data_IF_794611498344
#
_entry.id   IF_794611498344
#
_cell.length_a   1.000
_cell.length_b   1.000
_cell.length_c   1.000
_cell.angle_alpha   90.00
_cell.angle_beta   90.00
_cell.angle_gamma   90.00
#
_symmetry.space_group_name_H-M   'P 1'
#
loop_
_entity.id
_entity.type
_entity.pdbx_description
1 polymer ?
#
# COMPACT_ATOMS: atom_id res chain seq x y z
N UNK A 1 29.58 -47.47 -38.25
CA UNK A 1 30.74 -47.82 -37.25
C UNK A 1 30.78 -47.46 -36.07
N UNK A 2 30.13 -48.17 -34.97
CA UNK A 2 29.71 -48.23 -33.96
C UNK A 2 30.95 -48.14 -32.70
N UNK A 3 31.07 -47.04 -31.73
CA UNK A 3 32.20 -47.01 -30.90
C UNK A 3 31.16 -46.32 -29.41
N UNK A 4 30.48 -47.11 -28.64
CA UNK A 4 30.23 -46.63 -27.14
C UNK A 4 31.56 -46.20 -26.23
N UNK A 5 31.38 -45.28 -25.54
CA UNK A 5 32.45 -45.00 -24.67
C UNK A 5 31.69 -45.37 -23.07
N UNK A 6 31.71 -45.97 -22.60
CA UNK A 6 30.95 -46.32 -21.20
C UNK A 6 31.83 -45.47 -19.95
N UNK A 7 31.50 -44.56 -19.10
CA UNK A 7 32.05 -43.68 -18.20
C UNK A 7 31.67 -43.96 -16.94
N UNK A 8 32.23 -45.30 -16.23
CA UNK A 8 32.15 -45.23 -14.75
C UNK A 8 32.38 -44.06 -13.98
N UNK A 9 31.34 -43.92 -12.81
CA UNK A 9 30.84 -42.89 -11.86
C UNK A 9 31.71 -43.89 -10.88
N UNK A 10 32.59 -43.28 -10.43
CA UNK A 10 33.02 -44.07 -8.57
C UNK A 10 32.29 -42.97 -7.87
N UNK A 11 31.39 -43.13 -6.94
CA UNK A 11 30.64 -42.97 -5.82
C UNK A 11 31.76 -42.95 -4.46
N UNK A 12 32.21 -42.16 -3.84
CA UNK A 12 33.33 -41.78 -3.20
C UNK A 12 31.72 -41.56 -1.77
N UNK A 13 31.75 -42.80 -0.68
CA UNK A 13 31.06 -42.29 0.21
C UNK A 13 32.24 -42.04 1.45
N UNK A 14 32.21 -41.10 1.47
CA UNK A 14 32.76 -40.15 2.93
C UNK A 14 31.56 -40.55 4.00
N UNK A 15 31.66 -40.94 4.90
CA UNK A 15 30.92 -41.12 6.57
C UNK A 15 31.71 -40.03 7.25
N UNK A 16 30.54 -39.12 7.76
CA UNK A 16 31.16 -38.43 9.04
C UNK A 16 30.70 -39.35 10.29
N UNK A 17 31.31 -39.15 11.12
CA UNK A 17 31.19 -39.66 12.72
C UNK A 17 30.48 -38.32 13.12
N UNK A 18 29.61 -39.01 14.32
CA UNK A 18 28.85 -37.85 14.97
C UNK A 18 29.70 -37.66 16.15
N UNK A 19 30.04 -36.71 16.96
CA UNK A 19 30.85 -36.63 18.21
C UNK A 19 29.47 -35.89 18.53
N UNK A 20 29.01 -36.41 20.05
CA UNK A 20 28.33 -36.09 20.92
C UNK A 20 28.96 -35.43 22.30
N UNK A 21 28.92 -33.73 22.37
CA UNK A 21 29.77 -33.37 23.14
C UNK A 21 28.44 -33.11 24.08
N UNK A 22 28.87 -33.68 25.67
CA UNK A 22 28.35 -33.69 26.90
C UNK A 22 28.72 -32.44 27.26
N UNK A 23 27.73 -31.41 27.72
CA UNK A 23 28.01 -30.27 28.52
C UNK A 23 27.68 -30.72 29.80
N UNK A 24 28.62 -30.56 30.68
CA UNK A 24 28.49 -30.58 31.93
C UNK A 24 28.14 -29.47 32.66
N UNK A 25 26.75 -29.34 33.30
CA UNK A 25 26.52 -28.24 34.20
C UNK A 25 27.05 -28.42 35.79
N UNK A 26 27.83 -27.27 35.63
CA UNK A 26 28.69 -27.16 36.98
C UNK A 26 27.04 -26.09 38.25
N UNK A 27 27.11 -27.11 39.14
CA UNK A 27 26.15 -26.12 39.97
C UNK A 27 27.09 -25.56 40.71
N UNK A 28 27.23 -23.90 41.03
CA UNK A 28 27.31 -23.04 41.47
C UNK A 28 26.53 -22.93 42.89
N UNK A 29 27.81 -23.16 44.15
CA UNK A 29 27.16 -23.06 45.49
C UNK A 29 26.88 -21.37 46.28
N UNK A 30 25.86 -21.66 46.09
CA UNK A 30 25.46 -19.82 46.27
C UNK A 30 25.62 -19.85 48.12
N UNK A 31 27.09 -19.10 48.72
CA UNK A 31 26.80 -18.83 49.63
C UNK A 31 25.92 -17.64 50.67
N UNK A 32 25.48 -17.37 51.45
CA UNK A 32 24.26 -16.27 51.90
C UNK A 32 24.84 -15.29 52.61
N UNK A 33 25.56 -14.11 52.18
CA UNK A 33 25.91 -13.51 52.69
C UNK A 33 25.23 -12.17 53.37
N UNK A 34 25.39 -12.07 54.48
CA UNK A 34 24.38 -11.16 55.30
C UNK A 34 24.98 -9.74 55.21
N UNK A 35 24.13 -8.81 54.68
CA UNK A 35 24.43 -7.71 54.47
C UNK A 35 23.47 -7.17 55.29
N UNK A 36 24.40 -6.24 56.16
CA UNK A 36 23.20 -5.20 57.18
C UNK A 36 23.14 -3.60 56.22
N UNK A 37 21.60 -3.68 57.48
CA UNK A 37 20.72 -2.77 56.57
C UNK A 37 21.19 -1.31 57.56
N UNK A 38 21.30 -0.06 56.64
CA UNK A 38 21.56 0.96 56.98
C UNK A 38 20.52 1.70 57.57
N UNK A 39 20.31 2.19 58.56
CA UNK A 39 18.72 2.97 59.08
C UNK A 39 18.08 3.80 58.19
N UNK A 40 17.14 3.92 57.64
CA UNK A 40 16.26 4.83 56.45
C UNK A 40 16.41 6.03 57.36
N UNK A 41 16.57 7.11 56.68
CA UNK A 41 16.60 8.65 57.01
C UNK A 41 15.22 8.77 55.77
N UNK A 42 13.91 9.20 56.65
CA UNK A 42 12.45 9.23 55.62
C UNK A 42 13.15 10.78 55.20
N UNK A 43 13.32 11.07 54.19
CA UNK A 43 12.99 12.21 53.27
C UNK A 43 11.45 12.42 52.68
N UNK A 44 11.19 13.30 52.85
CA UNK A 44 9.27 13.36 52.79
C UNK A 44 9.60 14.19 51.15
N UNK A 45 9.78 13.61 50.35
CA UNK A 45 9.59 14.37 49.21
C UNK A 45 8.16 14.32 48.83
N UNK A 46 7.15 16.00 48.57
CA UNK A 46 6.25 16.42 48.04
C UNK A 46 6.34 15.88 46.86
N UNK A 47 4.84 15.12 46.14
CA UNK A 47 5.06 14.88 45.10
C UNK A 47 4.85 15.92 44.16
N UNK A 48 5.80 16.26 43.47
CA UNK A 48 5.88 16.86 42.37
C UNK A 48 4.98 16.48 40.85
N UNK A 49 3.67 16.56 40.56
CA UNK A 49 2.86 16.16 39.32
C UNK A 49 3.62 17.01 38.68
N UNK A 50 4.41 16.15 37.52
CA UNK A 50 4.78 16.11 36.43
C UNK A 50 4.10 16.00 35.79
N UNK A 51 2.98 16.59 35.18
CA UNK A 51 1.93 15.99 33.98
C UNK A 51 3.52 16.22 32.80
N UNK A 52 3.76 15.43 32.43
CA UNK A 52 4.39 14.85 31.23
C UNK A 52 3.53 15.02 30.33
N UNK A 53 3.33 15.85 29.71
CA UNK A 53 2.10 16.72 28.68
C UNK A 53 2.78 15.33 27.58
N UNK A 54 1.92 14.24 27.29
CA UNK A 54 1.62 13.35 25.68
C UNK A 54 2.13 14.38 25.02
N UNK A 55 3.46 13.73 24.20
CA UNK A 55 3.49 14.82 23.13
C UNK A 55 2.50 14.79 22.23
N UNK A 56 2.24 16.62 21.58
CA UNK A 56 0.98 16.58 20.70
C UNK A 56 1.40 15.73 19.08
N UNK A 57 0.47 15.08 18.61
CA UNK A 57 0.94 14.52 17.29
C UNK A 57 1.65 15.32 16.50
N UNK A 58 2.56 15.34 15.45
CA UNK A 58 2.95 16.24 14.62
C UNK A 58 2.07 16.45 14.25
N UNK A 59 1.47 17.72 14.02
CA UNK A 59 0.36 18.49 13.27
C UNK A 59 0.77 18.31 11.46
N UNK A 60 0.06 17.89 10.31
CA UNK A 60 0.45 17.80 9.43
C UNK A 60 0.33 19.20 8.44
N UNK A 61 1.11 19.13 7.21
CA UNK A 61 0.81 20.47 6.55
C UNK A 61 -0.55 20.74 6.59
N UNK A 62 -1.21 22.26 6.64
CA UNK A 62 -1.93 22.84 6.53
C UNK A 62 -3.03 22.54 8.35
N UNK A 63 -2.29 21.71 8.93
CA UNK A 63 -2.74 21.81 10.20
C UNK A 63 -4.02 20.95 10.57
N UNK A 64 -4.18 20.15 9.05
CA UNK A 64 -5.35 18.70 9.47
C UNK A 64 -4.44 17.25 10.42
N UNK A 65 -5.38 16.74 11.05
CA UNK A 65 -4.74 15.96 11.80
C UNK A 65 -4.64 14.48 11.22
N UNK A 66 -3.78 13.70 11.38
CA UNK A 66 -4.06 11.92 10.71
C UNK A 66 -5.23 11.60 10.32
N UNK A 67 -5.69 10.99 9.60
CA UNK A 67 -6.63 10.85 9.44
C UNK A 67 -7.52 9.28 10.32
N UNK A 68 -6.31 8.14 10.39
CA UNK A 68 -6.69 7.02 10.95
C UNK A 68 -6.02 6.62 12.21
N UNK A 69 -4.93 7.51 12.48
CA UNK A 69 -4.01 7.64 13.83
C UNK A 69 -3.35 6.05 13.64
N UNK A 70 -3.79 4.95 12.55
CA UNK A 70 -2.92 3.91 12.18
C UNK A 70 -2.16 3.89 11.16
N UNK A 71 -1.29 2.62 10.82
CA UNK A 71 -0.63 2.78 9.41
C UNK A 71 -1.83 2.42 8.42
N UNK A 72 -1.87 3.45 7.52
CA UNK A 72 -2.94 3.43 6.55
C UNK A 72 -1.80 3.46 5.12
N UNK A 73 -1.03 2.79 4.58
CA UNK A 73 -1.15 3.27 3.24
C UNK A 73 -1.83 2.78 2.36
N UNK A 74 -1.11 3.73 1.05
CA UNK A 74 -2.40 3.50 -0.16
C UNK A 74 -3.86 3.82 -0.25
N UNK A 75 -4.01 4.48 1.20
CA UNK A 75 -4.97 4.75 1.18
C UNK A 75 -6.29 5.20 0.30
N UNK A 76 -7.22 4.48 0.32
CA UNK A 76 -8.37 4.53 -1.01
C UNK A 76 -9.95 5.16 0.12
N UNK A 77 -10.40 6.77 -0.72
CA UNK A 77 -11.59 6.82 -0.01
C UNK A 77 -12.75 6.89 -1.00
N UNK A 78 -13.92 6.17 0.20
CA UNK A 78 -15.16 6.51 -0.85
C UNK A 78 -16.56 7.29 -0.11
N UNK A 79 -17.62 7.57 -1.20
CA UNK A 79 -18.22 8.59 -0.10
C UNK A 79 -19.63 7.65 -0.27
N UNK A 80 -20.38 7.45 0.95
CA UNK A 80 -21.81 6.56 0.77
C UNK A 80 -22.45 7.51 1.50
N UNK A 81 -23.67 8.12 0.65
CA UNK A 81 -24.64 9.05 1.84
C UNK A 81 -23.44 10.17 2.30
N UNK A 82 -23.77 10.10 3.82
CA UNK A 82 -23.45 11.21 5.06
C UNK A 82 -21.99 10.58 5.18
N UNK A 83 -21.07 9.19 4.75
CA UNK A 83 -19.80 8.89 4.97
C UNK A 83 -19.09 8.40 4.70
N UNK A 84 -17.74 8.88 4.89
CA UNK A 84 -16.57 8.67 4.14
C UNK A 84 -16.24 6.92 4.57
N UNK A 85 -15.67 6.26 3.89
CA UNK A 85 -14.70 4.81 4.21
C UNK A 85 -13.87 5.16 3.38
N UNK A 86 -12.68 4.72 4.61
CA UNK A 86 -11.25 4.74 4.01
C UNK A 86 -10.63 3.36 4.18
N UNK A 87 -10.13 2.45 3.18
CA UNK A 87 -9.48 1.42 2.91
C UNK A 87 -7.85 1.92 3.11
N UNK A 88 -7.38 0.63 3.59
CA UNK A 88 -5.77 0.69 3.18
C UNK A 88 -5.16 -0.68 2.72
N UNK A 89 -4.05 -0.76 2.13
CA UNK A 89 -2.92 -1.69 2.10
C UNK A 89 -3.12 -2.21 3.56
N UNK A 90 -2.63 -4.10 3.21
CA UNK A 90 -3.27 -5.24 4.49
C UNK A 90 -2.02 -4.48 5.70
N UNK A 91 -2.63 -4.81 6.97
CA UNK A 91 -1.96 -4.34 7.89
C UNK A 91 -2.60 -4.72 9.42
N UNK A 92 -1.68 -4.21 10.26
CA UNK A 92 -1.92 -5.10 11.90
C UNK A 92 -2.78 -3.77 12.49
N UNK A 93 -3.77 -3.82 12.97
CA UNK A 93 -4.85 -3.30 13.88
C UNK A 93 -4.91 -4.21 15.51
N UNK A 94 -4.66 -3.56 16.32
CA UNK A 94 -4.81 -3.92 18.09
C UNK A 94 -5.64 -5.18 18.12
N UNK A 95 -6.32 -5.97 16.99
CA UNK A 95 -6.91 -7.28 17.23
C UNK A 95 -6.87 -8.70 16.45
N UNK A 96 -5.11 -8.18 15.25
CA UNK A 96 -4.84 -9.30 14.15
C UNK A 96 -4.63 -8.25 12.97
N UNK A 97 -3.83 -8.88 12.08
CA UNK A 97 -4.00 -8.93 10.68
C UNK A 97 -5.28 -8.92 9.79
N UNK A 98 -5.41 -8.04 8.51
CA UNK A 98 -6.70 -7.07 8.07
C UNK A 98 -6.03 -7.62 6.54
N UNK A 99 -6.74 -8.31 5.67
CA UNK A 99 -6.33 -7.96 4.08
C UNK A 99 -6.61 -6.44 3.58
N UNK A 100 -7.71 -6.16 3.68
CA UNK A 100 -8.26 -4.66 3.53
C UNK A 100 -8.97 -3.81 4.76
N UNK A 101 -8.07 -3.24 5.78
CA UNK A 101 -8.87 -2.77 6.51
C UNK A 101 -9.33 -1.31 6.27
N UNK A 102 -10.29 -1.46 6.89
CA UNK A 102 -11.34 -0.32 6.92
C UNK A 102 -12.24 0.54 7.36
N UNK A 103 -11.77 2.19 7.72
CA UNK A 103 -12.79 2.79 8.56
C UNK A 103 -13.80 3.73 7.80
N UNK A 104 -14.41 4.10 8.94
CA UNK A 104 -15.72 4.79 8.65
C UNK A 104 -15.51 6.16 9.19
N UNK A 105 -16.36 7.26 8.70
CA UNK A 105 -16.28 8.74 9.11
C UNK A 105 -17.31 9.88 8.59
N UNK A 106 -17.60 10.73 9.32
CA UNK A 106 -18.52 11.71 8.77
C UNK A 106 -18.33 12.75 8.76
N UNK A 107 -16.83 13.09 8.93
CA UNK A 107 -16.31 14.39 9.14
C UNK A 107 -14.86 14.74 8.36
N UNK A 108 -14.27 13.53 8.20
CA UNK A 108 -13.07 13.10 7.42
C UNK A 108 -11.79 13.45 8.69
N UNK A 109 -12.05 13.91 9.86
CA UNK A 109 -11.54 13.52 11.12
C UNK A 109 -11.30 12.97 12.19
N UNK A 110 -12.43 12.36 12.37
CA UNK A 110 -12.65 11.86 13.39
C UNK A 110 -12.94 9.92 12.55
N UNK A 111 -12.37 8.95 12.76
CA UNK A 111 -12.46 7.83 11.90
C UNK A 111 -12.83 6.61 13.15
N UNK A 112 -13.67 5.89 13.00
CA UNK A 112 -14.24 4.49 13.27
C UNK A 112 -13.67 3.23 12.63
N UNK A 113 -12.97 2.42 13.33
CA UNK A 113 -12.55 1.00 12.91
C UNK A 113 -13.71 0.37 12.48
N UNK A 114 -13.91 0.09 11.27
CA UNK A 114 -15.46 -0.71 10.98
C UNK A 114 -14.87 -2.38 10.15
N UNK A 115 -13.54 -2.96 10.34
CA UNK A 115 -13.45 -4.23 10.16
C UNK A 115 -12.04 -4.54 9.05
N UNK A 116 -12.27 -5.53 8.49
CA UNK A 116 -11.59 -6.63 7.20
C UNK A 116 -13.08 -6.05 6.24
N UNK A 117 -12.46 -5.11 4.87
CA UNK A 117 -13.34 -5.24 4.04
C UNK A 117 -13.78 -6.11 3.05
N UNK A 118 -12.59 -7.00 3.90
CA UNK A 118 -11.67 -8.32 2.56
C UNK A 118 -11.14 -9.55 3.56
N UNK A 119 -12.57 -9.94 4.17
CA UNK A 119 -11.72 -11.02 5.27
C UNK A 119 -11.54 -12.54 4.59
N UNK A 120 -11.31 -12.43 3.53
CA UNK A 120 -11.32 -13.72 2.58
C UNK A 120 -10.92 -13.29 0.55
N UNK A 121 -9.57 -13.66 1.00
CA UNK A 121 -9.35 -13.27 -0.66
C UNK A 121 -9.65 -14.43 -1.52
N UNK A 122 -9.69 -14.03 -2.70
CA UNK A 122 -10.12 -15.07 -4.06
C UNK A 122 -9.49 -16.42 -3.71
N UNK A 123 -9.77 -17.52 -4.42
CA UNK A 123 -9.37 -19.13 -3.93
C UNK A 123 -7.77 -19.18 -4.72
N UNK A 124 -7.96 -17.94 -5.96
CA UNK A 124 -6.51 -18.04 -6.85
C UNK A 124 -5.24 -17.34 -5.40
N UNK A 125 -5.41 -16.41 -4.69
CA UNK A 125 -4.64 -15.67 -4.22
C UNK A 125 -4.32 -16.12 -2.50
N UNK A 126 -3.47 -15.48 -2.51
CA UNK A 126 -3.11 -15.81 -0.64
C UNK A 126 -2.75 -14.96 -0.04
N UNK A 127 -3.75 -14.52 0.93
CA UNK A 127 -4.11 -13.94 2.10
C UNK A 127 -2.79 -13.21 2.90
N UNK A 128 -2.78 -11.92 3.23
CA UNK A 128 -2.28 -11.42 3.88
C UNK A 128 -0.77 -10.73 2.87
N UNK A 129 -0.94 -10.48 1.94
CA UNK A 129 -0.14 -9.99 0.79
C UNK A 129 -1.28 -8.90 -0.23
N UNK A 130 -2.10 -8.35 0.86
CA UNK A 130 -3.27 -7.62 -0.26
C UNK A 130 -2.80 -6.04 -0.27
N UNK A 131 -2.93 -5.83 -1.29
CA UNK A 131 -1.87 -4.44 -1.60
C UNK A 131 -3.12 -3.23 -2.49
N UNK A 132 -2.79 -1.82 -2.05
CA UNK A 132 -3.58 -0.71 -2.66
C UNK A 132 -5.12 -1.03 -3.10
N UNK A 133 -6.16 -1.48 -2.05
CA UNK A 133 -7.45 -1.37 -2.20
C UNK A 133 -7.86 -0.45 -3.93
N UNK A 134 -8.63 -0.41 -4.71
CA UNK A 134 -9.53 0.53 -5.12
C UNK A 134 -11.08 0.03 -4.96
N UNK A 135 -11.85 0.81 -4.61
CA UNK A 135 -13.45 0.57 -4.89
C UNK A 135 -14.43 1.71 -5.49
N UNK A 136 -15.56 1.02 -5.92
CA UNK A 136 -16.13 1.53 -6.87
C UNK A 136 -17.48 1.28 -6.23
N UNK A 137 -18.42 2.35 -6.21
CA UNK A 137 -20.08 2.49 -6.46
C UNK A 137 -20.31 2.27 -7.94
N UNK A 138 -21.45 0.73 -7.49
CA UNK A 138 -21.96 1.06 -8.59
C UNK A 138 -23.81 0.67 -8.41
N UNK A 139 -24.56 0.73 -9.45
CA UNK A 139 -26.12 0.51 -9.79
C UNK A 139 -26.33 -0.79 -8.91
N UNK A 140 -25.44 -1.84 -8.94
CA UNK A 140 -25.40 -2.99 -8.17
C UNK A 140 -24.91 -3.14 -6.61
N UNK A 141 -24.56 -2.12 -6.27
CA UNK A 141 -23.48 -2.35 -4.78
C UNK A 141 -22.60 -2.53 -5.36
N UNK A 142 -21.15 -2.38 -4.67
CA UNK A 142 -19.89 -1.87 -4.26
C UNK A 142 -18.80 -3.05 -5.43
N UNK A 143 -18.10 -2.94 -5.45
CA UNK A 143 -16.84 -3.20 -5.95
C UNK A 143 -15.45 -2.93 -5.62
N UNK A 144 -14.80 -3.85 -4.81
CA UNK A 144 -13.47 -3.95 -4.54
C UNK A 144 -12.45 -4.78 -5.51
N UNK A 145 -11.46 -3.64 -6.00
CA UNK A 145 -10.15 -4.25 -6.61
C UNK A 145 -9.06 -4.00 -5.49
N UNK A 146 -8.27 -5.01 -5.49
CA UNK A 146 -7.29 -5.85 -4.87
C UNK A 146 -6.00 -5.94 -5.06
N UNK A 147 -4.94 -5.63 -4.90
CA UNK A 147 -3.56 -6.64 -5.43
C UNK A 147 -3.35 -7.85 -4.61
N UNK A 148 -3.08 -9.03 -4.94
CA UNK A 148 -2.76 -10.26 -4.30
C UNK A 148 -2.19 -11.15 -4.55
N UNK A 149 -0.78 -11.68 -3.92
CA UNK A 149 -0.04 -12.47 -4.27
C UNK A 149 -0.51 -13.83 -5.26
N UNK A 150 -0.18 -14.09 -5.99
CA UNK A 150 -0.64 -15.88 -6.56
C UNK A 150 -0.29 -16.61 -5.95
N UNK A 151 -1.33 -17.67 -5.47
CA UNK A 151 -0.91 -18.85 -4.98
C UNK A 151 0.36 -19.96 -5.81
N UNK A 152 1.09 -19.91 -5.03
CA UNK A 152 1.93 -20.81 -5.66
C UNK A 152 3.30 -20.26 -6.25
N UNK A 153 3.48 -19.16 -6.80
CA UNK A 153 4.49 -18.28 -7.04
C UNK A 153 5.70 -18.13 -6.36
N UNK A 154 5.50 -18.14 -5.38
CA UNK A 154 6.77 -17.75 -4.28
C UNK A 154 7.94 -18.60 -4.03
N UNK A 155 7.79 -20.34 -4.51
CA UNK A 155 9.01 -21.26 -4.30
C UNK A 155 9.75 -20.78 -6.14
N UNK A 156 9.35 -19.58 -6.54
CA UNK A 156 10.16 -19.49 -7.38
C UNK A 156 11.41 -18.98 -7.47
N UNK A 157 12.43 -18.99 -7.16
CA UNK A 157 14.01 -18.45 -6.79
C UNK A 157 14.52 -16.85 -7.35
N UNK A 158 13.86 -17.33 -8.57
CA UNK A 158 14.30 -15.76 -9.18
C UNK A 158 12.95 -14.87 -9.16
N UNK A 159 11.87 -15.30 -8.17
CA UNK A 159 11.19 -14.44 -7.53
C UNK A 159 10.42 -14.84 -6.29
N UNK A 160 11.13 -15.09 -5.97
CA UNK A 160 11.01 -15.23 -4.35
C UNK A 160 9.51 -14.30 -3.11
N UNK A 161 9.41 -13.29 -3.60
CA UNK A 161 8.79 -12.45 -3.59
C UNK A 161 7.17 -12.56 -3.67
N UNK A 162 6.92 -13.98 -5.04
CA UNK A 162 6.02 -14.36 -5.52
C UNK A 162 5.34 -13.37 -6.63
N UNK A 163 4.34 -13.73 -7.79
CA UNK A 163 3.59 -12.75 -8.39
C UNK A 163 2.35 -11.93 -7.93
N UNK A 164 2.22 -10.66 -8.39
CA UNK A 164 1.41 -9.90 -7.83
C UNK A 164 -0.09 -9.61 -9.11
N UNK A 165 -1.60 -10.15 -8.18
CA UNK A 165 -1.97 -9.95 -9.47
C UNK A 165 -3.81 -8.99 -8.87
N UNK A 166 -4.49 -8.79 -9.75
CA UNK A 166 -5.34 -7.93 -9.37
C UNK A 166 -6.75 -8.94 -9.30
N UNK A 167 -7.14 -8.95 -7.97
CA UNK A 167 -8.39 -9.55 -7.56
C UNK A 167 -9.60 -8.89 -8.08
N UNK A 168 -10.90 -8.91 -8.18
CA UNK A 168 -12.00 -8.51 -8.21
C UNK A 168 -13.04 -9.09 -6.91
N UNK A 169 -13.83 -8.57 -5.82
CA UNK A 169 -14.55 -9.10 -5.10
C UNK A 169 -15.94 -7.40 -5.19
N UNK A 170 -17.40 -8.34 -4.69
CA UNK A 170 -18.46 -7.68 -4.53
C UNK A 170 -19.33 -7.02 -3.21
N UNK A 171 -19.69 -6.02 -2.60
CA UNK A 171 -20.19 -6.27 -1.01
C UNK A 171 -21.36 -5.21 -1.87
N UNK A 172 -22.70 -5.64 -0.90
CA UNK A 172 -24.33 -5.21 -1.07
C UNK A 172 -23.88 -3.25 -0.06
N UNK A 173 -22.64 -3.14 0.24
CA UNK A 173 -22.05 -2.55 1.63
C UNK A 173 -21.00 -1.49 1.29
N UNK A 174 -20.77 -0.33 0.85
CA UNK A 174 -19.65 -0.09 1.12
C UNK A 174 -17.97 -0.42 1.83
N UNK A 175 -18.46 -0.91 3.15
CA UNK A 175 -17.17 -0.73 4.32
C UNK A 175 -17.48 -2.98 3.67
N UNK A 176 -17.81 -3.35 2.82
CA UNK A 176 -17.69 -4.77 3.05
C UNK A 176 -18.90 -5.52 3.84
N UNK A 177 -18.75 -7.17 4.08
CA UNK A 177 -17.50 -7.45 3.41
C UNK A 177 -17.52 -7.31 2.48
N UNK A 178 -16.79 -7.71 1.38
CA UNK A 178 -16.18 -7.96 0.14
C UNK A 178 -15.96 -9.44 -0.13
N UNK A 179 -16.71 -10.27 -1.09
CA UNK A 179 -16.05 -11.73 -1.35
C UNK A 179 -15.59 -11.22 -2.70
N UNK A 180 -14.51 -12.35 -3.29
CA UNK A 180 -14.26 -12.83 -4.46
C UNK A 180 -14.58 -13.99 -4.59
N UNK A 181 -15.31 -14.40 -5.95
CA UNK A 181 -15.92 -15.45 -6.21
C UNK A 181 -14.96 -16.20 -7.32
N UNK A 182 -13.74 -15.36 -8.02
CA UNK A 182 -13.26 -16.48 -8.78
C UNK A 182 -12.00 -16.68 -8.73
N UNK A 183 -11.53 -17.96 -9.10
CA UNK A 183 -10.78 -19.28 -9.34
C UNK A 183 -9.73 -18.67 -10.04
N UNK A 184 -9.78 -17.44 -10.61
CA UNK A 184 -8.27 -16.99 -11.23
C UNK A 184 -8.26 -15.29 -10.84
N UNK A 185 -6.96 -14.36 -10.81
CA UNK A 185 -7.08 -12.95 -11.30
C UNK A 185 -7.85 -12.12 -12.19
N UNK A 186 -8.35 -10.75 -11.76
CA UNK A 186 -9.22 -10.38 -12.91
C UNK A 186 -8.26 -9.67 -13.69
N UNK A 187 -7.01 -9.09 -13.12
CA UNK A 187 -6.03 -8.94 -14.12
C UNK A 187 -4.81 -9.38 -14.61
N UNK A 188 -4.12 -9.95 -14.91
CA UNK A 188 -2.98 -10.53 -14.38
C UNK A 188 -1.61 -10.66 -15.65
N UNK A 189 -1.01 -9.64 -15.82
CA UNK A 189 0.26 -9.11 -17.25
C UNK A 189 1.38 -10.11 -16.57
N UNK A 190 1.29 -11.51 -16.52
CA UNK A 190 2.75 -12.36 -16.36
C UNK A 190 3.58 -12.26 -17.22
N UNK A 191 3.20 -11.83 -18.66
CA UNK A 191 4.75 -11.14 -19.15
C UNK A 191 5.88 -10.08 -18.80
N UNK A 192 4.33 -9.12 -17.84
CA UNK A 192 5.26 -8.29 -17.09
C UNK A 192 5.90 -7.99 -15.74
N UNK A 193 5.41 -9.02 -15.25
CA UNK A 193 5.33 -9.26 -13.89
C UNK A 193 4.35 -9.72 -12.75
N UNK A 194 3.30 -9.27 -13.43
CA UNK A 194 2.31 -8.89 -12.74
C UNK A 194 1.31 -7.65 -12.96
N UNK A 195 0.35 -7.62 -12.07
CA UNK A 195 -0.41 -6.36 -12.17
C UNK A 195 -0.68 -6.01 -10.98
N UNK A 196 -0.81 -4.59 -10.79
CA UNK A 196 -0.85 -3.78 -9.56
C UNK A 196 -1.65 -2.47 -9.25
N UNK A 197 -2.24 -2.51 -7.70
CA UNK A 197 -2.60 -0.92 -8.07
C UNK A 197 -3.71 -0.32 -8.90
N UNK A 198 -4.76 -1.25 -8.55
CA UNK A 198 -5.88 -1.26 -9.44
C UNK A 198 -6.58 0.11 -8.68
N UNK A 199 -6.91 1.14 -9.53
CA UNK A 199 -7.47 2.45 -9.17
C UNK A 199 -8.90 2.39 -10.43
N UNK A 200 -9.98 2.58 -9.62
CA UNK A 200 -11.22 2.72 -10.64
C UNK A 200 -11.46 3.91 -10.14
N UNK A 201 -11.91 4.51 -11.60
CA UNK A 201 -12.54 5.97 -12.24
C UNK A 201 -14.02 5.83 -13.17
N UNK A 202 -14.48 7.16 -12.74
CA UNK A 202 -15.73 7.58 -13.51
C UNK A 202 -15.36 8.81 -14.30
N UNK A 203 -15.84 8.30 -15.79
CA UNK A 203 -15.73 9.46 -16.62
C UNK A 203 -17.26 10.58 -16.70
N UNK A 204 -16.25 11.52 -17.04
CA UNK A 204 -17.94 12.40 -17.66
C UNK A 204 -19.25 12.09 -18.32
N UNK A 205 -18.62 11.30 -19.29
CA UNK A 205 -19.88 10.44 -19.44
C UNK A 205 -20.81 9.47 -18.94
N UNK A 206 -19.98 8.67 -17.60
CA UNK A 206 -20.55 7.65 -16.77
C UNK A 206 -19.96 6.50 -17.06
N UNK A 207 -19.23 6.21 -17.63
CA UNK A 207 -18.67 5.54 -17.85
C UNK A 207 -17.14 4.92 -16.95
N UNK A 208 -17.29 3.70 -16.60
CA UNK A 208 -16.52 3.00 -15.72
C UNK A 208 -15.03 2.75 -16.17
N UNK A 209 -13.70 2.75 -15.87
CA UNK A 209 -12.60 2.46 -16.02
C UNK A 209 -11.79 1.67 -15.03
N UNK A 210 -10.28 1.29 -15.37
CA UNK A 210 -9.89 0.57 -14.39
C UNK A 210 -8.39 0.93 -15.02
N UNK A 211 -7.68 1.74 -13.82
CA UNK A 211 -6.37 1.87 -14.23
C UNK A 211 -5.84 0.76 -13.28
N UNK A 212 -4.24 0.59 -13.49
CA UNK A 212 -3.39 -0.08 -12.91
C UNK A 212 -2.09 -0.01 -13.35
N UNK A 213 -0.90 -0.34 -12.47
CA UNK A 213 0.20 -0.58 -12.75
C UNK A 213 0.85 -1.90 -13.38
N UNK A 214 1.86 -2.27 -14.55
CA UNK A 214 2.57 -3.55 -14.32
C UNK A 214 3.47 -3.35 -13.54
N UNK A 215 3.57 -4.99 -13.08
CA UNK A 215 5.08 -5.16 -11.18
C UNK A 215 6.43 -5.47 -12.94
N UNK A 216 6.14 -4.36 -13.93
CA UNK A 216 7.68 -4.66 -14.48
C UNK A 216 9.02 -4.35 -13.71
N UNK A 217 9.14 -3.83 -12.52
CA UNK A 217 10.34 -3.54 -11.50
C UNK A 217 10.28 -4.52 -10.89
N UNK A 218 9.53 -6.03 -11.32
CA UNK A 218 9.89 -7.17 -10.25
C UNK A 218 11.22 -8.08 -11.01
N UNK A 219 12.22 -8.34 -9.91
CA UNK A 219 14.01 -9.08 -10.27
C UNK A 219 14.31 -9.45 -11.81
N UNK A 220 12.61 -10.12 -11.91
CA UNK A 220 12.81 -11.32 -13.45
C UNK A 220 12.33 -10.37 -14.64
N UNK A 221 12.26 -9.77 -14.56
CA UNK A 221 11.43 -9.00 -15.82
C UNK A 221 12.18 -7.69 -16.11
N UNK A 222 12.07 -7.64 -17.41
CA UNK A 222 12.94 -6.59 -18.41
C UNK A 222 11.82 -5.69 -18.90
N UNK A 223 12.07 -4.47 -18.73
CA UNK A 223 11.34 -3.40 -19.49
C UNK A 223 11.08 -1.92 -18.39
N UNK A 224 9.88 -1.64 -18.96
CA UNK A 224 9.42 -0.31 -18.47
C UNK A 224 8.25 -0.39 -17.61
N UNK A 225 8.52 0.19 -16.42
CA UNK A 225 7.02 -0.05 -15.59
C UNK A 225 5.87 1.13 -16.44
N UNK A 226 4.85 0.73 -16.58
CA UNK A 226 3.98 1.90 -17.20
C UNK A 226 2.62 0.92 -16.45
N UNK A 227 1.72 2.32 -16.71
CA UNK A 227 0.10 2.55 -16.19
C UNK A 227 -0.64 2.42 -17.55
N UNK A 228 -1.32 1.50 -17.36
CA UNK A 228 -2.46 0.49 -18.01
C UNK A 228 -3.97 1.28 -17.75
N UNK A 229 -4.69 2.03 -18.56
CA UNK A 229 -6.44 2.01 -18.59
C UNK A 229 -7.08 1.19 -19.52
N UNK A 230 -8.43 0.32 -18.37
CA UNK A 230 -9.08 -0.08 -19.63
C UNK A 230 -10.69 0.16 -18.96
N UNK A 231 -11.57 -0.29 -20.56
CA UNK A 231 -13.17 0.59 -19.66
C UNK A 231 -13.89 -1.10 -19.04
N UNK A 232 -14.30 -0.48 -18.05
CA UNK A 232 -15.67 -1.67 -17.43
C UNK A 232 -16.48 -2.06 -17.86
N UNK A 233 -17.36 -3.09 -17.40
CA UNK A 233 -18.77 -2.60 -17.51
C UNK A 233 -19.51 -2.11 -16.77
N UNK A 234 -20.52 -2.14 -16.55
CA UNK A 234 -21.47 -0.76 -15.71
C UNK A 234 -21.43 -1.47 -14.34
N UNK A 235 -21.67 -3.06 -14.17
CA UNK A 235 -21.51 -3.81 -12.96
C UNK A 235 -20.30 -3.61 -12.45
N UNK A 236 -18.99 -3.11 -12.93
CA UNK A 236 -17.51 -3.26 -12.66
C UNK A 236 -16.67 -4.74 -12.35
N UNK A 237 -17.50 -5.61 -12.69
CA UNK A 237 -16.41 -7.15 -12.98
C UNK A 237 -16.34 -7.65 -14.08
N UNK A 238 -16.67 -7.06 -15.27
CA UNK A 238 -15.67 -7.57 -16.11
C UNK A 238 -15.17 -6.19 -17.01
N UNK A 239 -13.92 -6.97 -18.32
CA UNK A 239 -13.43 -5.45 -18.70
C UNK A 239 -14.53 -5.71 -20.17
N UNK A 240 -13.98 -4.27 -21.15
CA UNK A 240 -14.28 -4.26 -22.18
C UNK A 240 -13.09 -3.89 -22.78
N UNK A 241 -13.27 -4.09 -24.32
CA UNK A 241 -11.69 -3.91 -25.10
C UNK A 241 -10.78 -4.46 -24.54
N UNK A 242 -9.58 -3.63 -25.09
CA UNK A 242 -8.34 -4.11 -24.81
C UNK A 242 -7.58 -3.05 -24.04
N UNK A 243 -6.88 -3.42 -23.23
CA UNK A 243 -5.74 -2.54 -22.13
C UNK A 243 -4.66 -1.51 -22.83
N UNK A 244 -4.58 -0.71 -22.91
CA UNK A 244 -3.99 0.92 -23.37
C UNK A 244 -2.76 0.97 -22.21
N UNK A 245 -1.83 1.36 -22.36
CA UNK A 245 -0.78 1.68 -21.65
C UNK A 245 -0.81 3.05 -22.32
N UNK A 246 -0.91 3.90 -20.90
CA UNK A 246 -1.26 5.64 -21.27
C UNK A 246 -0.20 6.52 -20.94
N UNK A 247 1.01 5.74 -19.82
CA UNK A 247 2.10 6.43 -18.96
C UNK A 247 2.90 5.27 -18.86
N UNK A 248 4.64 5.77 -18.92
CA UNK A 248 5.56 5.10 -18.60
C UNK A 248 6.13 5.69 -17.57
N UNK A 249 7.05 5.15 -17.32
CA UNK A 249 8.23 5.42 -15.74
C UNK A 249 9.54 6.45 -16.52
N UNK A 250 9.87 5.56 -17.75
CA UNK A 250 11.11 6.44 -18.35
C UNK A 250 10.70 8.10 -18.86
N UNK A 251 9.62 8.78 -18.68
CA UNK A 251 9.79 9.96 -18.86
C UNK A 251 9.83 10.51 -17.67
N UNK A 252 9.52 10.29 -16.13
CA UNK A 252 9.15 10.80 -14.65
C UNK A 252 11.44 10.77 -14.31
N UNK A 253 12.14 10.42 -15.06
CA UNK A 253 13.79 10.08 -14.26
C UNK A 253 13.43 8.98 -13.20
N UNK A 254 12.29 8.33 -12.71
CA UNK A 254 12.26 6.76 -11.85
C UNK A 254 12.05 6.14 -13.05
N UNK A 255 12.58 4.83 -12.24
CA UNK A 255 12.21 3.83 -13.04
C UNK A 255 10.74 3.29 -12.41
N UNK A 256 10.02 3.53 -11.28
CA UNK A 256 9.18 3.02 -11.10
C UNK A 256 8.17 4.26 -10.73
N UNK A 257 6.96 4.02 -11.03
CA UNK A 257 5.95 4.69 -11.24
C UNK A 257 4.92 4.00 -10.43
N UNK A 258 3.94 4.14 -10.07
CA UNK A 258 2.45 3.45 -9.03
C UNK A 258 1.37 4.31 -8.84
N UNK A 259 0.35 3.34 -8.07
CA UNK A 259 -0.62 4.09 -7.52
C UNK A 259 -1.37 5.32 -8.64
N UNK A 260 -1.98 4.52 -9.62
CA UNK A 260 -2.31 5.52 -10.42
C UNK A 260 -3.62 5.79 -9.81
N UNK A 261 -3.67 7.26 -9.92
CA UNK A 261 -5.32 7.67 -9.63
C UNK A 261 -5.65 8.87 -11.34
N UNK A 262 -6.80 8.90 -11.45
CA UNK A 262 -7.19 10.12 -12.16
C UNK A 262 -8.29 10.82 -11.73
N UNK A 263 -8.31 12.14 -12.03
CA UNK A 263 -8.89 13.81 -11.62
C UNK A 263 -9.48 14.53 -12.84
N UNK A 264 -10.60 14.63 -12.77
CA UNK A 264 -10.67 16.22 -13.47
C UNK A 264 -10.15 17.40 -12.22
N UNK A 265 -9.11 18.12 -12.76
CA UNK A 265 -9.41 19.47 -12.03
C UNK A 265 -10.04 20.43 -13.02
N UNK A 266 -10.57 21.55 -12.14
CA UNK A 266 -10.69 22.15 -13.71
C UNK A 266 -11.50 21.68 -14.76
N UNK A 267 -11.41 21.88 -15.83
CA UNK A 267 -11.76 21.60 -17.25
C UNK A 267 -10.59 20.41 -17.43
N UNK A 268 -9.71 19.91 -17.12
CA UNK A 268 -8.81 19.32 -17.83
C UNK A 268 -8.73 17.85 -17.04
N UNK A 269 -8.23 17.08 -17.41
CA UNK A 269 -8.28 15.33 -16.61
C UNK A 269 -6.17 15.13 -16.63
N UNK A 270 -6.04 14.91 -15.49
CA UNK A 270 -5.33 14.38 -14.73
C UNK A 270 -4.84 12.87 -14.63
N UNK A 271 -4.02 12.20 -14.33
CA UNK A 271 -3.25 11.11 -13.84
C UNK A 271 -2.61 11.62 -13.17
N UNK A 272 -2.56 11.29 -11.56
CA UNK A 272 -1.89 11.08 -11.03
C UNK A 272 -1.06 9.83 -10.17
N UNK A 273 0.20 10.02 -9.89
CA UNK A 273 0.85 8.79 -9.82
C UNK A 273 1.90 8.81 -8.44
N UNK A 274 2.45 8.10 -8.06
CA UNK A 274 3.40 7.78 -7.23
C UNK A 274 5.00 7.45 -7.85
N UNK A 275 6.25 7.93 -7.58
CA UNK A 275 7.18 7.64 -8.20
C UNK A 275 8.46 7.47 -7.30
N UNK A 276 9.42 6.88 -7.45
CA UNK A 276 10.25 6.56 -6.47
C UNK A 276 10.12 5.40 -5.66
N UNK A 277 11.32 5.11 -4.80
CA UNK A 277 10.85 4.24 -3.85
C UNK A 277 9.92 4.12 -2.51
N UNK A 278 9.41 3.43 -2.04
CA UNK A 278 7.69 3.68 -1.07
C UNK A 278 8.49 3.36 0.09
N UNK A 279 9.57 3.27 0.51
CA UNK A 279 10.64 3.05 1.45
C UNK A 279 11.70 4.03 1.91
N UNK A 280 11.51 5.40 0.78
CA UNK A 280 12.54 6.06 1.00
C UNK A 280 12.01 7.67 1.16
N UNK A 281 12.86 8.39 1.23
CA UNK A 281 12.76 10.04 0.47
C UNK A 281 12.34 10.43 -0.57
N UNK A 282 13.19 9.26 -1.65
CA UNK A 282 12.80 9.51 -3.17
C UNK A 282 11.12 9.59 -3.56
N UNK A 283 10.51 8.54 -2.95
CA UNK A 283 9.03 8.59 -2.95
C UNK A 283 7.94 9.90 -3.09
N UNK A 284 7.33 10.25 -4.16
CA UNK A 284 6.44 11.18 -4.59
C UNK A 284 5.61 11.67 -5.30
N UNK A 285 4.28 12.33 -5.17
CA UNK A 285 3.48 12.64 -6.07
C UNK A 285 3.72 13.23 -7.08
N UNK A 286 3.53 12.51 -8.49
CA UNK A 286 3.79 13.12 -9.89
C UNK A 286 2.15 13.36 -10.66
N UNK A 287 2.32 14.33 -11.59
CA UNK A 287 0.60 14.39 -12.41
C UNK A 287 1.47 14.37 -13.87
N UNK A 288 0.41 13.63 -14.68
CA UNK A 288 0.26 13.82 -15.76
C UNK A 288 -0.59 14.55 -17.23
N UNK A 289 -0.86 15.43 -17.91
CA UNK A 289 -1.88 15.90 -18.13
C UNK A 289 -2.45 14.59 -19.55
N UNK A 290 -4.06 14.28 -19.33
CA UNK A 290 -4.50 13.15 -20.17
C UNK A 290 -5.58 14.04 -21.21
N UNK A 291 -5.78 13.73 -22.54
CA UNK A 291 -6.82 13.94 -23.42
C UNK A 291 -8.12 13.23 -23.07
N UNK A 292 -7.68 12.57 -22.81
CA UNK A 292 -9.19 11.11 -22.43
C UNK A 292 -8.69 10.00 -21.50
N UNK A 293 -9.20 9.27 -20.69
CA UNK A 293 -8.59 8.38 -20.37
C UNK A 293 -7.93 6.75 -20.54
N UNK A 294 -8.25 7.08 -21.84
CA UNK A 294 -7.01 6.24 -23.20
C UNK A 294 -6.54 6.68 -23.61
N UNK A 295 -5.89 7.46 -24.23
CA UNK A 295 -4.86 8.53 -24.47
C UNK A 295 -3.67 8.12 -23.89
N UNK A 296 -2.38 8.98 -24.26
CA UNK A 296 -1.30 8.94 -24.34
C UNK A 296 -1.24 10.01 -23.22
N UNK A 297 -0.59 10.11 -21.84
CA UNK A 297 -0.49 11.31 -21.21
C UNK A 297 0.54 11.99 -20.80
N UNK A 298 1.16 12.98 -21.16
CA UNK A 298 2.27 14.05 -20.80
C UNK A 298 2.23 14.75 -19.73
N UNK A 299 3.56 14.05 -19.35
CA UNK A 299 4.16 14.98 -17.79
C UNK A 299 3.88 15.88 -17.56
N UNK A 300 3.43 16.17 -16.30
CA UNK A 300 3.22 17.52 -16.30
C UNK A 300 4.59 18.17 -15.19
N UNK A 301 4.33 19.56 -15.21
CA UNK A 301 5.89 19.99 -14.08
C UNK A 301 5.11 20.25 -13.06
N UNK A 302 5.02 18.49 -12.32
CA UNK A 302 4.40 18.98 -10.66
C UNK A 302 5.28 17.44 -10.27
N UNK A 303 5.70 18.05 -8.63
CA UNK A 303 6.43 17.37 -7.44
C UNK A 303 5.83 17.67 -6.75
N UNK A 304 5.34 16.47 -5.89
CA UNK A 304 4.93 17.17 -4.32
C UNK A 304 5.96 15.54 -3.62
N UNK A 305 7.16 15.98 -3.94
CA UNK A 305 8.00 14.96 -3.01
C UNK A 305 8.32 15.09 -1.69
N UNK A 306 9.27 14.68 -0.77
CA UNK A 306 9.73 15.07 0.32
C UNK A 306 10.20 15.94 -0.01
N UNK A 307 9.88 16.63 2.04
CA UNK A 307 10.37 18.20 1.47
C UNK A 307 10.33 18.68 3.02
N UNK A 308 10.01 20.22 3.29
CA UNK A 308 9.95 21.04 4.17
C UNK A 308 8.53 21.52 3.74
N UNK A 309 7.16 21.28 4.15
CA UNK A 309 6.23 22.14 4.51
C UNK A 309 5.64 22.43 5.17
N UNK A 310 5.16 23.87 5.11
CA UNK A 310 5.05 24.62 6.28
C UNK A 310 5.54 24.50 7.40
N UNK A 311 7.26 24.63 7.49
CA UNK A 311 7.76 24.25 8.39
C UNK A 311 8.15 22.96 8.67
N UNK A 312 7.59 21.74 8.49
CA UNK A 312 7.73 20.51 8.62
C UNK A 312 7.99 19.17 7.86
N UNK A 313 8.67 19.03 8.42
CA UNK A 313 9.69 17.33 7.26
C UNK A 313 8.44 16.85 7.02
N UNK A 314 8.77 16.58 5.43
CA UNK A 314 7.00 15.08 4.95
C UNK A 314 8.32 14.44 4.08
N UNK A 315 7.99 13.18 4.39
CA UNK A 315 8.85 12.09 3.76
C UNK A 315 7.92 11.26 3.14
N UNK A 316 8.82 10.70 1.83
CA UNK A 316 7.10 9.40 1.30
C UNK A 316 6.09 9.77 1.34
N UNK A 317 5.42 10.91 0.06
CA UNK A 317 4.10 11.33 0.18
C UNK A 317 3.57 10.59 -0.64
N UNK A 318 2.78 9.14 -1.17
CA UNK A 318 2.03 9.06 -2.32
C UNK A 318 0.95 7.94 -2.28
N UNK A 319 0.51 7.08 -2.87
CA UNK A 319 -0.43 6.59 -2.71
C UNK A 319 -1.81 6.97 -2.68
N UNK A 320 -1.87 8.01 -3.58
CA UNK A 320 -2.68 9.23 -3.86
C UNK A 320 -4.21 8.77 -4.28
N UNK A 321 -5.45 8.90 -3.56
CA UNK A 321 -6.77 8.32 -4.26
C UNK A 321 -7.05 9.98 -3.95
N UNK A 322 -8.64 10.34 -4.75
CA UNK A 322 -9.26 11.28 -5.51
C UNK A 322 -10.36 11.33 -5.13
N UNK A 323 -11.24 12.20 -4.50
CA UNK A 323 -12.88 12.04 -3.80
C UNK A 323 -13.26 13.32 -4.50
N UNK A 324 -14.46 13.73 -5.08
CA UNK A 324 -15.06 14.68 -5.17
C UNK A 324 -16.47 14.48 -3.97
N UNK A 325 -16.52 15.67 -2.89
CA UNK A 325 -17.66 15.95 -2.05
C UNK A 325 -18.55 16.77 -2.78
N UNK A 326 -18.53 17.11 -3.75
CA UNK A 326 -19.62 18.27 -3.85
C UNK A 326 -19.33 19.81 -3.20
N UNK A 327 -18.05 20.09 -2.47
CA UNK A 327 -17.79 20.87 -2.22
C UNK A 327 -16.11 21.42 -2.61
N UNK A 328 -15.52 20.44 -2.76
CA UNK A 328 -13.91 20.50 -3.09
C UNK A 328 -13.33 19.50 -3.54
N UNK A 329 -12.76 19.28 -4.34
CA UNK A 329 -11.86 17.88 -4.70
C UNK A 329 -10.67 18.11 -3.69
N UNK A 330 -10.90 16.64 -2.75
CA UNK A 330 -9.91 15.72 -1.90
C UNK A 330 -8.82 15.08 -2.81
N UNK A 331 -7.37 15.35 -2.08
CA UNK A 331 -6.46 14.54 -2.16
C UNK A 331 -6.55 13.57 -0.58
N UNK A 332 -6.48 12.40 -0.80
CA UNK A 332 -6.27 11.61 0.24
C UNK A 332 -4.64 10.78 -0.19
N UNK A 333 -3.52 10.81 0.80
CA UNK A 333 -2.62 10.38 0.31
C UNK A 333 -1.70 9.59 1.89
N UNK A 334 -0.68 8.95 1.66
CA UNK A 334 -0.26 8.23 3.00
C UNK A 334 1.72 9.26 3.19
N UNK A 335 2.14 9.59 3.89
CA UNK A 335 3.20 9.65 4.08
C UNK A 335 3.81 9.01 5.62
N UNK A 336 4.88 9.04 5.49
CA UNK A 336 6.08 8.53 6.71
C UNK A 336 6.29 8.99 7.51
N UNK A 337 5.59 9.01 9.20
CA UNK A 337 5.46 9.55 10.48
C UNK A 337 6.49 8.88 11.44
N UNK A 338 7.08 9.71 12.18
CA UNK A 338 7.81 9.35 13.56
C UNK A 338 9.10 8.19 13.61
N UNK A 339 9.90 8.68 12.08
CA UNK A 339 11.27 8.24 11.69
C UNK A 339 11.23 8.96 10.14
N UNK A 340 12.65 8.00 10.35
CA UNK A 340 12.88 7.88 8.53
C UNK A 340 11.84 6.92 7.79
N UNK A 341 11.71 7.20 7.06
CA UNK A 341 10.79 5.95 5.67
C UNK A 341 11.49 4.54 5.74
N UNK A 342 10.74 3.82 6.20
CA UNK A 342 10.80 2.16 5.46
C UNK A 342 10.98 1.83 7.54
N UNK A 343 11.65 2.80 8.40
CA UNK A 343 12.55 2.04 9.23
C UNK A 343 11.98 2.57 10.44
N UNK A 344 10.98 2.17 10.81
CA UNK A 344 10.33 2.04 11.95
C UNK A 344 9.11 2.76 11.71
N UNK A 345 9.18 3.73 10.98
CA UNK A 345 8.06 5.27 10.71
C UNK A 345 6.59 3.88 10.34
N UNK A 346 5.38 4.90 10.44
CA UNK A 346 4.47 4.29 9.97
C UNK A 346 3.74 5.25 9.14
N UNK A 347 2.74 4.77 8.10
CA UNK A 347 2.50 5.84 6.70
C UNK A 347 0.89 5.95 7.34
N UNK A 348 0.97 7.04 7.84
CA UNK A 348 -0.17 7.78 7.81
C UNK A 348 -1.10 8.23 6.68
N UNK A 349 -2.45 7.84 6.21
CA UNK A 349 -3.51 8.52 5.39
C UNK A 349 -3.51 10.46 6.10
N UNK A 350 -3.38 11.08 4.97
CA UNK A 350 -3.82 12.81 5.24
C UNK A 350 -4.35 13.35 4.40
N UNK A 351 -5.39 14.32 4.42
CA UNK A 351 -6.07 14.88 3.49
C UNK A 351 -5.99 16.34 3.37
N UNK A 352 -5.82 16.52 2.08
CA UNK A 352 -5.78 18.12 1.60
C UNK A 352 -6.74 18.25 0.61
N UNK A 353 -6.84 19.31 -0.06
CA UNK A 353 -7.68 19.71 -1.18
C UNK A 353 -6.67 19.40 -2.27
N UNK A 354 -6.95 19.57 -3.38
CA UNK A 354 -6.23 19.34 -4.95
C UNK A 354 -5.43 21.08 -4.82
N UNK A 355 -5.68 22.07 -4.74
CA UNK A 355 -5.05 23.51 -4.63
C UNK A 355 -4.27 23.39 -3.42
N UNK A 356 -4.15 22.68 -2.65
CA UNK A 356 -3.42 22.55 -1.92
C UNK A 356 -2.21 22.07 -1.91
N UNK A 357 -2.60 20.47 -2.41
CA UNK A 357 -1.31 19.79 -3.45
C UNK A 357 -0.61 20.41 -4.33
N UNK A 358 -1.46 21.42 -5.21
CA UNK A 358 -0.68 21.77 -6.16
C UNK A 358 0.51 23.08 -5.79
N UNK A 359 -0.05 23.79 -4.50
CA UNK A 359 0.71 24.38 -3.60
C UNK A 359 2.35 23.71 -2.91
N UNK A 360 2.20 22.54 -2.77
CA UNK A 360 2.90 21.74 -2.44
C UNK A 360 3.74 21.33 -2.98
N UNK A 361 3.71 21.37 -4.33
CA UNK A 361 4.57 21.29 -5.82
C UNK A 361 5.44 22.75 -6.53
N UNK A 362 5.04 23.78 -5.73
CA UNK A 362 5.36 24.85 -6.28
C UNK A 362 6.23 25.41 -5.21
#
# INVERSE_FOLDING_TARGET
MLKRVVGIIVILVLGLACSTNEIETQKEKIVPTTISVPTTTTITVSPTTSTTATPEPPSLPNGRPELTGLDAPDPEVVISGDSYYLFATNGWSGKGFYNVPVWKSSNLESWEWAGDALPKVGSWAQGLFTWAPGVLETETGWVLYYTARVKGTTEDPAFPAGEQCIGVATSDKPQGPFVDRNDEPFICQHSLGGSIDPSPFVDRDGKFWLLWKSDTNAPHVEGEVKIYSQELSRNGTSLIGEPKAIFGANVTGSNIIENPEMLYFRDDLYLVFSAGWWEDETYYIGAAACDSVQSDCELADFDAGSGTYLNKPVVGPGGASVIDNGQETLVIFHLWIGGTAGNGGTRKAVVITVEELVKLAN
#
